data_IF_555956145227
#
_entry.id   IF_555956145227
#
_cell.length_a   1.000
_cell.length_b   1.000
_cell.length_c   1.000
_cell.angle_alpha   90.00
_cell.angle_beta   90.00
_cell.angle_gamma   90.00
#
_symmetry.space_group_name_H-M   'P 1'
#
loop_
_entity.id
_entity.type
_entity.pdbx_description
1 polymer ?
#
# COMPACT_ATOMS: atom_id res chain seq x y z
N UNK A 1 0.11 10.38 3.22
CA UNK A 1 1.04 9.27 3.46
C UNK A 1 0.97 7.88 3.82
N UNK A 2 1.14 6.39 4.06
CA UNK A 2 0.35 5.58 4.46
C UNK A 2 1.33 4.69 5.25
N UNK A 3 1.35 3.56 6.14
CA UNK A 3 1.42 2.38 6.60
C UNK A 3 1.22 1.16 6.14
N UNK A 4 1.90 0.29 6.52
CA UNK A 4 1.59 -1.00 6.08
C UNK A 4 1.89 -2.11 7.07
N UNK A 5 1.17 -2.62 7.51
CA UNK A 5 1.38 -3.64 8.62
C UNK A 5 1.44 -5.18 8.51
N UNK A 6 2.00 -5.64 8.83
CA UNK A 6 2.20 -7.54 8.94
C UNK A 6 2.21 -7.94 10.11
N UNK A 7 0.99 -8.76 10.42
CA UNK A 7 1.45 -9.36 11.66
C UNK A 7 1.41 -10.99 11.38
N UNK A 8 1.91 -11.49 12.10
CA UNK A 8 1.57 -13.36 12.42
C UNK A 8 0.37 -13.72 13.06
N UNK A 9 0.08 -14.36 13.65
CA UNK A 9 -1.37 -15.37 14.07
C UNK A 9 -1.39 -14.79 15.49
N UNK A 10 -0.57 -14.45 16.19
CA UNK A 10 -0.83 -13.75 17.33
C UNK A 10 -0.06 -12.45 17.37
N UNK A 11 -0.70 -11.82 16.43
CA UNK A 11 -0.74 -10.61 16.15
C UNK A 11 0.79 -9.98 16.62
N UNK A 12 1.51 -10.68 16.73
CA UNK A 12 3.15 -10.14 16.84
C UNK A 12 3.73 -9.50 15.40
N UNK A 13 4.35 -8.18 15.23
CA UNK A 13 5.05 -7.78 14.23
C UNK A 13 5.84 -9.49 13.11
N UNK A 14 5.74 -9.16 11.80
CA UNK A 14 6.30 -10.74 11.51
C UNK A 14 8.15 -10.27 11.13
N UNK A 15 8.55 -11.18 11.48
CA UNK A 15 9.95 -11.22 11.76
C UNK A 15 10.54 -11.89 11.08
N UNK A 16 9.83 -12.25 9.42
CA UNK A 16 10.11 -12.93 7.95
C UNK A 16 11.31 -12.25 8.19
N UNK A 17 12.57 -12.79 7.99
CA UNK A 17 13.83 -11.63 6.65
C UNK A 17 13.83 -11.42 5.12
N UNK A 18 12.85 -12.12 4.85
CA UNK A 18 12.31 -12.83 3.42
C UNK A 18 11.04 -12.67 2.69
N UNK A 19 10.28 -11.32 4.16
CA UNK A 19 8.77 -11.34 3.72
C UNK A 19 9.14 -9.80 3.06
N UNK A 20 8.96 -10.29 1.84
CA UNK A 20 8.59 -8.06 0.74
C UNK A 20 7.24 -8.80 0.03
N UNK A 21 6.80 -7.29 0.24
CA UNK A 21 5.51 -7.41 -1.12
C UNK A 21 5.47 -6.58 -2.14
N UNK A 22 4.77 -6.05 -3.00
CA UNK A 22 4.87 -5.11 -3.70
C UNK A 22 3.56 -4.29 -2.93
N UNK A 23 3.85 -3.08 -3.53
CA UNK A 23 3.09 -1.55 -3.09
C UNK A 23 2.51 -0.76 -3.77
N UNK A 24 1.02 -1.04 -4.42
CA UNK A 24 0.93 -0.08 -5.51
C UNK A 24 -0.52 0.95 -5.25
N UNK A 25 -0.35 1.85 -5.93
CA UNK A 25 -1.70 2.88 -5.70
C UNK A 25 -2.61 2.84 -6.81
N UNK A 26 -3.38 2.83 -6.91
CA UNK A 26 -4.58 2.79 -8.48
C UNK A 26 -5.40 4.35 -8.14
N UNK A 27 -5.33 4.48 -9.13
CA UNK A 27 -6.92 6.00 -9.87
C UNK A 27 -7.82 5.35 -9.13
N UNK A 28 -8.93 6.13 -9.52
CA UNK A 28 -10.41 5.61 -9.73
C UNK A 28 -10.37 5.09 -10.69
N UNK A 29 -9.89 5.27 -12.07
CA UNK A 29 -9.99 4.75 -12.78
C UNK A 29 -9.65 3.36 -13.34
N UNK A 30 -8.87 2.82 -12.39
CA UNK A 30 -7.95 1.59 -12.22
C UNK A 30 -6.23 1.86 -12.73
N UNK A 31 -6.28 2.79 -13.24
CA UNK A 31 -4.63 3.48 -13.58
C UNK A 31 -3.66 2.96 -12.18
N UNK A 32 -2.73 2.33 -12.46
CA UNK A 32 -1.43 2.52 -11.61
C UNK A 32 -0.43 3.30 -11.59
N UNK A 33 -0.87 4.65 -10.52
CA UNK A 33 -0.14 5.69 -10.56
C UNK A 33 1.40 5.71 -9.98
N UNK A 34 1.29 4.53 -9.01
CA UNK A 34 2.68 4.64 -8.01
C UNK A 34 2.97 2.69 -8.11
N UNK A 35 3.95 2.57 -7.54
CA UNK A 35 4.48 1.41 -7.15
C UNK A 35 5.77 1.43 -6.35
N UNK A 36 5.64 0.49 -5.48
CA UNK A 36 7.07 0.34 -4.65
C UNK A 36 7.01 -1.39 -4.74
N UNK A 37 8.28 -1.54 -4.75
CA UNK A 37 8.67 -3.04 -5.24
C UNK A 37 9.27 -3.96 -4.09
N UNK A 38 9.72 -4.95 -3.64
CA UNK A 38 10.40 -5.46 -2.89
C UNK A 38 10.30 -4.72 -1.52
N UNK A 39 9.18 -4.35 -0.98
CA UNK A 39 8.62 -3.63 0.07
C UNK A 39 9.41 -4.67 1.14
N UNK A 40 10.24 -4.52 2.50
CA UNK A 40 10.80 -5.37 3.27
C UNK A 40 9.91 -5.28 4.57
N UNK A 41 8.79 -6.38 4.81
CA UNK A 41 7.86 -6.27 5.71
C UNK A 41 8.46 -7.16 7.28
N UNK A 42 9.42 -7.91 6.89
CA UNK A 42 9.96 -8.31 8.35
C UNK A 42 10.07 -7.84 9.00
N UNK A 43 9.95 -6.83 9.36
CA UNK A 43 9.90 -5.72 10.86
C UNK A 43 8.74 -5.11 11.08
N UNK A 44 7.51 -6.09 10.63
CA UNK A 44 6.07 -5.85 10.75
C UNK A 44 5.41 -4.34 10.59
N UNK A 45 6.16 -3.34 10.02
CA UNK A 45 5.93 -2.28 9.94
C UNK A 45 6.21 -1.59 9.03
N UNK A 46 5.97 -1.03 7.42
CA UNK A 46 6.66 0.39 6.82
C UNK A 46 5.37 1.32 6.08
N UNK A 47 6.20 2.10 6.67
CA UNK A 47 6.00 3.50 5.67
C UNK A 47 6.51 4.30 4.79
N UNK A 48 5.19 4.43 3.74
CA UNK A 48 5.57 5.24 2.52
C UNK A 48 4.66 6.22 2.25
N UNK A 49 4.73 7.00 1.25
CA UNK A 49 4.11 8.15 1.02
C UNK A 49 4.55 8.52 -0.46
N UNK A 50 3.84 8.91 -1.07
CA UNK A 50 3.02 9.90 -2.45
C UNK A 50 2.89 11.35 -2.38
N UNK A 51 2.84 11.79 -3.65
CA UNK A 51 2.43 13.21 -3.68
C UNK A 51 1.07 12.91 -4.95
N UNK A 52 0.13 13.37 -4.35
CA UNK A 52 -0.70 13.62 -5.49
C UNK A 52 0.03 14.99 -6.59
N UNK A 53 -1.03 14.74 -7.80
CA UNK A 53 -0.51 16.03 -8.96
C UNK A 53 -1.46 16.97 -8.01
N UNK A 54 -1.23 18.58 -8.70
CA UNK A 54 -1.92 19.45 -8.79
C UNK A 54 -3.24 19.59 -8.95
N UNK A 55 -3.81 18.93 -10.21
CA UNK A 55 -4.92 18.28 -10.79
C UNK A 55 -4.93 16.99 -10.83
N UNK A 56 -5.84 16.31 -9.65
CA UNK A 56 -5.61 14.83 -9.61
C UNK A 56 -6.72 14.37 -10.05
N UNK A 57 -6.89 13.48 -10.36
CA UNK A 57 -8.42 12.74 -10.54
C UNK A 57 -8.80 12.45 -9.46
N UNK A 58 -10.32 13.04 -9.14
CA UNK A 58 -11.10 12.73 -8.10
C UNK A 58 -11.89 11.48 -7.83
N UNK A 59 -11.80 11.35 -6.35
CA UNK A 59 -12.87 9.75 -6.49
C UNK A 59 -12.18 8.83 -5.64
N UNK A 60 -12.60 7.46 -5.30
CA UNK A 60 -12.08 6.79 -4.28
C UNK A 60 -10.70 6.07 -5.22
N UNK A 61 -9.69 6.09 -4.22
CA UNK A 61 -8.39 5.94 -4.75
C UNK A 61 -8.18 4.71 -4.21
N UNK A 62 -7.27 3.37 -4.72
CA UNK A 62 -6.73 2.03 -3.86
C UNK A 62 -5.56 2.31 -3.53
N UNK A 63 -4.95 1.85 -2.47
CA UNK A 63 -3.69 0.97 -2.19
C UNK A 63 -3.83 -0.19 -1.71
N UNK A 64 -2.68 -1.14 -2.78
CA UNK A 64 -2.92 -2.06 -2.48
C UNK A 64 -1.96 -2.69 -2.53
N UNK A 65 -1.69 -4.09 -1.92
CA UNK A 65 -0.15 -4.85 -1.25
C UNK A 65 -0.48 -6.31 -1.51
N UNK A 66 0.53 -6.56 -2.55
CA UNK A 66 0.53 -7.96 -2.70
C UNK A 66 2.14 -8.79 -2.67
N UNK A 67 1.93 -9.73 -2.24
CA UNK A 67 3.15 -10.72 -2.13
C UNK A 67 3.20 -11.94 -2.85
N UNK A 68 2.62 -12.24 -3.80
CA UNK A 68 2.04 -13.44 -4.93
C UNK A 68 1.27 -14.03 -4.07
N UNK A 69 1.23 -14.59 -2.87
CA UNK A 69 0.53 -15.67 -1.94
C UNK A 69 -1.21 -15.02 -1.87
N UNK A 70 -1.10 -13.92 -1.18
CA UNK A 70 -1.86 -13.09 -0.47
C UNK A 70 -1.73 -11.36 -1.36
N UNK A 71 -2.78 -10.38 -1.57
CA UNK A 71 -3.47 -9.60 -1.41
C UNK A 71 -4.48 -8.57 -0.50
N UNK A 72 -4.32 -7.42 0.21
CA UNK A 72 -5.18 -6.62 0.54
C UNK A 72 -4.82 -5.56 -0.13
N UNK A 73 -6.19 -4.67 0.51
CA UNK A 73 -6.16 -3.22 -0.13
C UNK A 73 -6.98 -2.43 0.95
N UNK A 74 -7.42 -1.13 0.38
CA UNK A 74 -7.61 0.06 1.27
C UNK A 74 -7.89 1.23 0.70
N UNK A 75 -8.87 1.85 0.77
CA UNK A 75 -9.42 3.22 0.01
C UNK A 75 -9.55 4.51 0.91
N UNK A 76 -9.13 5.64 0.04
CA UNK A 76 -9.53 6.81 0.46
C UNK A 76 -9.66 7.51 -0.60
N UNK A 77 -10.58 8.71 -0.33
CA UNK A 77 -10.99 9.57 -0.87
C UNK A 77 -10.40 10.52 -1.32
N UNK A 78 -10.31 11.30 -2.64
CA UNK A 78 -9.78 12.13 -3.69
C UNK A 78 -10.99 13.38 -3.66
N UNK A 79 -11.22 14.44 -3.35
CA UNK A 79 -12.08 15.44 -3.35
C UNK A 79 -11.45 16.67 -3.06
N UNK A 80 -12.36 17.64 -4.39
CA UNK A 80 -12.17 19.30 -4.05
C UNK A 80 -12.68 19.56 -2.62
N UNK A 81 -12.02 21.09 -2.68
CA UNK A 81 -12.53 21.51 -0.74
C UNK A 81 -13.67 22.40 -1.28
#
# INVERSE_FOLDING_TARGET
KFRVLKFDQNLKPSNKANDTADVYVEDPQGTRLFQFTGVQLGKGIQQRQFLLADEPTLGSWTISVDNGKDSQSTTFEVKEY
#
